data_IF_108226501273
#
_entry.id   IF_108226501273
#
_cell.length_a   1.000
_cell.length_b   1.000
_cell.length_c   1.000
_cell.angle_alpha   90.00
_cell.angle_beta   90.00
_cell.angle_gamma   90.00
#
_symmetry.space_group_name_H-M   'P 1'
#
loop_
_entity.id
_entity.type
_entity.pdbx_description
1 polymer ?
#
# COMPACT_ATOMS: atom_id res chain seq x y z
N UNK A 1 -2.32 -2.73 6.47
CA UNK A 1 -2.33 -1.60 5.75
C UNK A 1 -1.21 -1.19 6.98
N UNK A 2 -0.58 0.02 5.88
CA UNK A 2 0.06 0.77 6.78
C UNK A 2 -1.08 2.23 6.45
N UNK A 3 -1.41 2.88 7.81
CA UNK A 3 -2.73 3.84 7.80
C UNK A 3 -2.21 4.80 8.69
N UNK A 4 -2.36 5.87 8.73
CA UNK A 4 -2.05 7.34 9.70
C UNK A 4 -2.62 7.05 11.02
N UNK A 5 -1.79 6.98 12.33
CA UNK A 5 -1.93 6.43 13.89
C UNK A 5 -3.66 7.29 14.43
N UNK A 6 -3.48 8.80 13.62
CA UNK A 6 -4.76 9.33 13.69
C UNK A 6 -6.47 9.14 13.18
N UNK A 7 -5.89 7.92 12.44
CA UNK A 7 -6.95 7.59 12.02
C UNK A 7 -7.56 6.14 12.84
N UNK A 8 -6.95 5.84 13.69
CA UNK A 8 -6.69 4.32 14.26
C UNK A 8 -8.20 4.10 14.52
N UNK A 9 -8.82 4.91 15.11
CA UNK A 9 -10.09 4.77 16.24
C UNK A 9 -11.47 4.67 15.14
N UNK A 10 -11.00 4.99 13.53
CA UNK A 10 -12.05 5.04 12.31
C UNK A 10 -12.03 3.78 12.08
N UNK A 11 -10.74 2.60 12.46
CA UNK A 11 -11.05 1.38 12.11
C UNK A 11 -11.55 0.54 12.99
N UNK A 12 -11.39 0.73 14.42
CA UNK A 12 -12.15 -0.41 15.84
C UNK A 12 -13.07 -1.05 15.78
N UNK A 13 -14.13 -0.44 14.76
CA UNK A 13 -15.57 -0.95 14.39
C UNK A 13 -15.19 -2.46 13.65
N UNK A 14 -14.05 -2.86 13.11
CA UNK A 14 -13.51 -3.69 11.98
C UNK A 14 -12.93 -4.52 13.39
N UNK A 15 -12.51 -4.28 14.00
CA UNK A 15 -11.96 -5.12 15.80
C UNK A 15 -12.81 -5.71 16.15
N UNK A 16 -14.06 -5.45 16.18
CA UNK A 16 -15.42 -6.07 16.82
C UNK A 16 -15.66 -7.37 15.70
N UNK A 17 -15.28 -7.34 14.38
CA UNK A 17 -15.80 -8.54 13.71
C UNK A 17 -14.77 -9.39 13.84
N UNK A 18 -15.68 -11.12 13.61
CA UNK A 18 -14.49 -11.94 13.18
C UNK A 18 -13.48 -11.96 11.99
N UNK A 19 -12.28 -12.39 12.46
CA UNK A 19 -11.43 -12.42 11.64
C UNK A 19 -12.23 -12.93 10.07
N UNK A 20 -11.47 -12.61 9.03
CA UNK A 20 -12.02 -12.93 7.72
C UNK A 20 -11.76 -14.67 7.32
N UNK A 21 -10.22 -14.92 7.37
CA UNK A 21 -9.94 -16.49 7.60
C UNK A 21 -10.13 -17.21 8.49
N UNK A 22 -11.21 -18.00 7.95
CA UNK A 22 -11.42 -19.01 8.97
C UNK A 22 -10.57 -19.94 9.43
N UNK A 23 -9.19 -20.21 8.61
CA UNK A 23 -8.05 -21.10 9.02
C UNK A 23 -7.68 -20.69 10.73
N UNK A 24 -7.48 -19.26 10.85
CA UNK A 24 -7.16 -17.98 12.39
C UNK A 24 -8.51 -18.41 13.32
N UNK A 25 -9.91 -18.53 12.74
CA UNK A 25 -11.04 -18.46 13.78
C UNK A 25 -10.86 -20.07 14.11
N UNK A 26 -10.33 -21.01 13.24
CA UNK A 26 -10.60 -22.34 14.03
C UNK A 26 -9.34 -22.32 15.09
N UNK A 27 -8.16 -21.65 14.58
CA UNK A 27 -7.38 -22.35 15.72
C UNK A 27 -7.34 -21.40 16.98
N UNK A 28 -8.04 -20.27 16.67
CA UNK A 28 -8.17 -19.77 18.49
C UNK A 28 -9.63 -20.58 18.69
N UNK A 29 -10.47 -20.57 18.54
CA UNK A 29 -11.27 -22.13 18.77
C UNK A 29 -11.15 -22.93 19.54
N UNK A 30 -9.68 -23.62 18.96
CA UNK A 30 -9.02 -24.64 19.51
C UNK A 30 -8.26 -24.70 20.37
N UNK A 31 -7.95 -23.34 20.29
CA UNK A 31 -6.91 -22.85 21.53
C UNK A 31 -7.21 -21.69 22.24
N UNK A 32 -8.25 -21.69 23.38
CA UNK A 32 -8.70 -20.39 23.49
C UNK A 32 -7.42 -20.20 24.83
N UNK A 33 -6.88 -20.79 25.59
CA UNK A 33 -6.12 -20.37 26.83
C UNK A 33 -4.35 -19.47 25.67
N UNK A 34 -4.08 -19.79 24.38
CA UNK A 34 -3.21 -19.15 23.96
C UNK A 34 -2.90 -17.75 23.44
N UNK A 35 -4.36 -17.46 23.50
CA UNK A 35 -4.72 -15.81 23.49
C UNK A 35 -3.87 -15.65 24.82
N UNK A 36 -4.63 -15.66 26.34
CA UNK A 36 -4.32 -15.16 27.44
C UNK A 36 -3.14 -15.25 27.30
N UNK A 37 -2.37 -16.70 27.23
CA UNK A 37 -0.76 -16.93 27.54
C UNK A 37 0.40 -15.66 26.60
N UNK A 38 -0.44 -15.42 25.36
CA UNK A 38 0.56 -14.62 24.83
C UNK A 38 0.38 -13.07 25.11
N UNK A 39 -0.67 -12.80 26.05
CA UNK A 39 -0.76 -11.62 25.92
C UNK A 39 0.15 -11.30 27.26
N UNK A 40 -0.01 -12.51 28.21
CA UNK A 40 0.56 -12.48 29.85
C UNK A 40 2.12 -12.31 29.37
N UNK A 41 2.67 -13.09 28.51
CA UNK A 41 4.07 -12.50 28.06
C UNK A 41 4.38 -11.70 27.44
N UNK A 42 3.43 -11.12 26.71
CA UNK A 42 4.26 -9.94 25.88
C UNK A 42 3.90 -8.62 27.58
N UNK A 43 2.82 -8.57 28.32
CA UNK A 43 3.22 -7.85 29.31
C UNK A 43 4.37 -7.91 29.95
N UNK A 44 4.41 -9.18 30.14
CA UNK A 44 5.47 -9.68 31.19
C UNK A 44 7.41 -9.46 30.35
N UNK A 45 6.76 -9.92 29.16
CA UNK A 45 8.26 -9.72 28.78
C UNK A 45 8.73 -8.20 27.55
N UNK A 46 8.18 -7.81 27.57
CA UNK A 46 7.89 -6.63 26.59
C UNK A 46 7.27 -7.15 25.09
N UNK A 47 7.54 -6.35 24.12
CA UNK A 47 7.30 -6.62 23.01
C UNK A 47 7.77 -7.72 21.73
N UNK A 48 7.02 -8.80 21.62
CA UNK A 48 7.54 -9.98 21.01
C UNK A 48 7.43 -10.10 19.32
N UNK A 49 8.41 -10.79 18.87
CA UNK A 49 8.16 -11.04 17.55
C UNK A 49 7.31 -12.63 17.25
N UNK A 50 6.21 -13.00 16.45
CA UNK A 50 6.03 -13.96 16.21
C UNK A 50 7.34 -15.66 16.26
N UNK A 51 8.40 -15.54 16.00
CA UNK A 51 9.61 -16.10 16.10
C UNK A 51 9.61 -16.65 17.65
N UNK A 52 9.61 -15.50 18.55
CA UNK A 52 9.77 -15.76 20.07
C UNK A 52 8.69 -16.38 20.52
N UNK A 53 7.51 -16.65 19.85
CA UNK A 53 6.48 -17.30 20.77
C UNK A 53 6.21 -18.67 19.96
N UNK A 54 6.89 -19.43 18.83
CA UNK A 54 6.90 -20.47 18.49
C UNK A 54 6.96 -21.53 19.22
N UNK A 55 5.87 -22.34 18.94
CA UNK A 55 6.30 -23.72 19.83
C UNK A 55 6.35 -25.16 19.00
N UNK A 56 6.17 -24.22 17.64
CA UNK A 56 6.69 -25.97 17.07
C UNK A 56 8.30 -26.01 16.83
N UNK A 57 8.30 -27.39 16.97
CA UNK A 57 10.01 -28.13 16.98
C UNK A 57 9.82 -29.05 15.42
N UNK A 58 10.30 -28.29 14.40
CA UNK A 58 10.25 -29.05 13.50
C UNK A 58 10.17 -28.48 12.23
N UNK A 59 10.46 -28.27 10.89
CA UNK A 59 10.63 -28.07 10.11
C UNK A 59 9.27 -27.21 9.00
N UNK A 60 9.15 -26.08 8.73
CA UNK A 60 8.28 -25.44 7.99
C UNK A 60 7.82 -26.10 6.80
N UNK A 61 6.23 -26.10 6.88
CA UNK A 61 5.25 -26.60 5.98
C UNK A 61 5.23 -25.60 4.41
N UNK A 62 4.49 -25.98 3.62
CA UNK A 62 4.41 -24.97 2.68
C UNK A 62 4.15 -23.51 3.44
N UNK A 63 3.54 -22.73 2.32
CA UNK A 63 3.58 -21.07 2.52
C UNK A 63 2.44 -20.66 3.72
N UNK A 64 1.58 -21.41 3.41
CA UNK A 64 0.08 -21.38 4.59
C UNK A 64 0.24 -21.77 5.66
N UNK A 65 1.37 -23.20 6.05
CA UNK A 65 1.47 -23.79 7.69
C UNK A 65 1.95 -22.65 8.77
N UNK A 66 0.91 -21.97 8.91
CA UNK A 66 1.07 -21.07 10.26
C UNK A 66 1.54 -22.10 11.34
N UNK A 67 2.37 -21.57 12.13
CA UNK A 67 2.24 -22.02 13.85
C UNK A 67 0.77 -21.35 14.57
N UNK A 68 0.48 -22.18 15.61
CA UNK A 68 -0.83 -21.99 16.42
C UNK A 68 -0.23 -20.47 17.09
N UNK A 69 0.43 -20.10 17.45
CA UNK A 69 0.69 -18.59 17.98
C UNK A 69 1.25 -17.57 17.22
N UNK A 70 1.20 -17.83 15.69
CA UNK A 70 0.73 -16.91 14.85
C UNK A 70 -0.12 -16.49 14.35
N UNK A 71 -1.05 -17.67 14.55
CA UNK A 71 -2.41 -17.61 14.07
C UNK A 71 -3.31 -16.59 15.45
N UNK A 72 -3.18 -17.18 16.23
CA UNK A 72 -3.19 -16.33 17.82
C UNK A 72 -3.14 -14.93 17.49
N UNK A 73 -1.68 -14.43 17.14
CA UNK A 73 -1.43 -12.87 17.17
C UNK A 73 -1.69 -12.43 16.06
N UNK A 74 -2.18 -12.99 15.19
CA UNK A 74 -3.14 -12.23 13.77
C UNK A 74 -4.12 -11.89 14.21
N UNK A 75 -4.79 -12.95 15.00
CA UNK A 75 -5.92 -12.58 15.68
C UNK A 75 -5.93 -11.55 16.75
N UNK A 76 -5.34 -11.67 17.48
CA UNK A 76 -5.28 -10.59 18.52
C UNK A 76 -4.55 -9.03 17.96
N UNK A 77 -4.39 -9.20 16.88
CA UNK A 77 -3.68 -7.91 16.01
C UNK A 77 -5.28 -7.83 15.50
N UNK A 78 -6.06 -8.13 14.67
CA UNK A 78 -7.12 -8.56 13.96
C UNK A 78 -8.51 -7.49 14.57
N UNK A 79 -8.15 -7.92 16.39
CA UNK A 79 -9.27 -7.55 17.28
C UNK A 79 -8.83 -6.51 17.97
N UNK A 80 -7.47 -5.60 17.94
CA UNK A 80 -7.09 -4.64 18.78
C UNK A 80 -6.27 -4.98 19.58
N UNK A 81 -6.48 -6.17 20.14
CA UNK A 81 -5.56 -6.43 21.42
C UNK A 81 -4.33 -6.20 21.48
N UNK A 82 -4.09 -6.54 20.32
CA UNK A 82 -2.50 -5.99 20.62
C UNK A 82 -2.53 -5.42 19.04
N UNK A 83 -1.08 -4.46 18.94
CA UNK A 83 -0.59 -3.66 18.03
C UNK A 83 0.78 -4.15 17.62
N UNK A 84 1.24 -3.80 16.29
CA UNK A 84 2.34 -3.91 15.86
C UNK A 84 3.35 -3.04 14.81
N UNK A 85 4.49 -2.84 15.53
CA UNK A 85 5.45 -2.22 14.49
C UNK A 85 6.82 -3.21 13.89
N UNK A 86 7.27 -2.20 12.49
CA UNK A 86 8.25 -3.27 11.85
C UNK A 86 9.50 -3.13 12.69
N UNK A 87 9.77 -4.32 12.05
CA UNK A 87 11.61 -4.42 12.11
C UNK A 87 12.35 -3.67 11.53
N UNK A 88 12.91 -3.09 11.78
CA UNK A 88 13.90 -2.31 10.62
C UNK A 88 14.60 -3.06 9.54
N UNK A 89 15.51 -4.06 10.00
CA UNK A 89 16.20 -4.98 9.27
C UNK A 89 15.55 -6.32 8.37
N UNK A 90 14.37 -6.39 8.79
CA UNK A 90 13.75 -7.65 7.89
C UNK A 90 12.35 -6.98 7.60
N UNK A 91 11.14 -6.24 8.49
CA UNK A 91 9.97 -5.81 8.35
C UNK A 91 9.33 -6.65 9.05
N UNK A 92 9.79 -7.54 10.15
CA UNK A 92 8.95 -8.66 10.63
C UNK A 92 8.11 -7.69 11.53
N UNK A 93 7.07 -8.45 12.31
CA UNK A 93 6.29 -7.33 13.23
C UNK A 93 6.69 -7.69 14.75
N UNK A 94 6.33 -6.55 15.32
CA UNK A 94 7.09 -6.70 17.05
C UNK A 94 5.49 -6.48 17.34
N UNK A 95 4.97 -7.64 18.21
CA UNK A 95 3.34 -7.22 18.75
C UNK A 95 3.53 -6.72 20.15
N UNK A 96 2.80 -5.99 20.14
CA UNK A 96 2.88 -5.03 21.90
C UNK A 96 1.67 -4.81 21.60
N UNK A 97 0.98 -4.36 23.12
CA UNK A 97 -0.05 -3.78 23.96
C UNK A 97 -0.17 -3.10 22.99
N UNK A 98 -1.16 -2.13 22.81
CA UNK A 98 -1.50 -0.78 22.30
C UNK A 98 -1.22 0.47 23.46
N UNK A 99 -1.25 0.23 24.80
CA UNK A 99 -1.14 0.90 25.56
C UNK A 99 0.35 1.42 25.46
N UNK A 100 1.24 0.41 25.50
CA UNK A 100 2.82 0.86 24.85
C UNK A 100 3.30 1.64 23.70
N UNK A 101 2.33 1.14 22.91
CA UNK A 101 3.04 1.51 21.28
C UNK A 101 1.70 2.35 20.55
N UNK A 102 0.71 3.37 21.19
CA UNK A 102 0.23 3.89 20.55
C UNK A 102 0.23 5.49 21.88
N UNK A 103 -0.52 6.34 21.40
CA UNK A 103 0.00 7.82 22.05
C UNK A 103 -1.20 7.74 22.37
N UNK A 104 -1.41 7.93 23.98
CA UNK A 104 -2.60 8.05 24.85
C UNK A 104 -4.01 8.93 24.46
N UNK A 105 -3.29 9.64 23.88
CA UNK A 105 -4.51 10.48 22.94
C UNK A 105 -5.22 10.03 21.71
N UNK A 106 -4.65 8.58 20.76
CA UNK A 106 -5.06 8.25 19.80
C UNK A 106 -6.40 7.11 20.44
N UNK A 107 -5.70 6.46 21.73
CA UNK A 107 -6.59 5.59 22.22
C UNK A 107 -7.83 6.21 22.95
N UNK A 108 -7.63 7.50 23.47
CA UNK A 108 -8.99 8.20 24.01
C UNK A 108 -10.02 8.67 23.50
N UNK A 109 -9.55 8.49 21.73
CA UNK A 109 -10.60 9.05 21.19
C UNK A 109 -11.68 8.15 21.11
N UNK A 110 -12.76 8.52 21.18
CA UNK A 110 -14.39 7.81 21.16
C UNK A 110 -13.75 7.11 19.39
N UNK A 111 -14.51 5.64 19.87
CA UNK A 111 -15.13 5.34 18.54
C UNK A 111 -16.11 5.42 18.21
N UNK A 112 -16.41 6.28 16.96
CA UNK A 112 -17.48 6.26 16.22
C UNK A 112 -18.39 5.47 15.75
N UNK A 113 -19.62 5.30 15.58
CA UNK A 113 -20.00 4.34 14.95
C UNK A 113 -20.27 3.81 13.08
N UNK A 114 -19.95 2.55 13.17
CA UNK A 114 -20.08 1.75 11.93
C UNK A 114 -19.96 2.52 10.93
N UNK A 115 -21.44 3.27 10.87
CA UNK A 115 -21.99 4.22 9.32
C UNK A 115 -20.74 5.55 9.34
N UNK A 116 -20.89 5.96 10.29
CA UNK A 116 -20.19 7.35 10.94
C UNK A 116 -18.43 7.59 10.23
N UNK A 117 -17.61 5.93 11.00
CA UNK A 117 -16.52 5.50 10.63
C UNK A 117 -16.13 5.32 9.05
N UNK A 118 -17.40 4.92 8.58
CA UNK A 118 -17.39 4.50 7.03
C UNK A 118 -16.98 6.12 6.10
N UNK A 119 -18.17 6.81 7.19
CA UNK A 119 -17.92 8.11 6.16
C UNK A 119 -17.07 9.19 6.37
N UNK A 120 -16.22 8.83 7.63
CA UNK A 120 -15.25 9.83 7.71
C UNK A 120 -14.31 8.81 6.73
N UNK A 121 -14.20 7.86 6.57
CA UNK A 121 -13.22 7.19 5.63
C UNK A 121 -13.24 7.52 4.36
N UNK A 122 -14.27 7.10 3.87
CA UNK A 122 -14.85 8.02 2.44
C UNK A 122 -14.47 9.21 2.20
N UNK A 123 -15.12 10.18 3.12
CA UNK A 123 -14.29 11.65 3.06
C UNK A 123 -12.66 11.31 2.51
N UNK A 124 -11.86 11.22 4.02
CA UNK A 124 -10.34 11.14 3.59
C UNK A 124 -9.85 10.44 2.08
N UNK A 125 -10.75 9.11 1.69
CA UNK A 125 -10.54 8.63 0.52
C UNK A 125 -10.73 9.57 -0.90
N UNK A 126 -11.73 10.57 -0.67
CA UNK A 126 -11.84 11.49 -1.94
C UNK A 126 -11.25 12.48 -1.56
N UNK A 127 -10.30 13.28 -0.56
CA UNK A 127 -9.40 14.05 -0.75
C UNK A 127 -8.27 13.69 -0.59
N UNK A 128 -7.85 12.08 -0.43
CA UNK A 128 -6.34 11.59 -1.05
C UNK A 128 -6.96 11.51 -2.85
N UNK A 129 -8.37 11.02 -3.53
CA UNK A 129 -8.14 10.91 -4.96
C UNK A 129 -8.40 12.07 -5.86
N UNK A 130 -8.99 13.50 -5.09
CA UNK A 130 -9.56 14.14 -5.60
C UNK A 130 -10.85 14.12 -6.55
N UNK A 131 -10.72 13.45 -7.62
CA UNK A 131 -12.41 12.91 -7.95
C UNK A 131 -12.48 11.18 -7.67
N UNK A 132 -13.42 10.87 -7.51
CA UNK A 132 -13.24 9.04 -7.65
C UNK A 132 -14.84 9.00 -8.22
N UNK A 133 -14.41 7.57 -8.61
CA UNK A 133 -16.02 6.96 -8.66
C UNK A 133 -16.41 6.10 -7.28
N UNK A 134 -17.68 5.50 -6.88
CA UNK A 134 -18.04 5.19 -5.66
C UNK A 134 -16.78 3.60 -5.43
N UNK A 135 -16.25 3.10 -6.18
CA UNK A 135 -15.60 1.71 -6.48
C UNK A 135 -13.98 2.71 -6.13
N UNK A 136 -13.58 3.50 -6.57
CA UNK A 136 -12.48 4.17 -6.01
C UNK A 136 -12.67 4.49 -4.83
N UNK A 137 -13.26 5.29 -3.93
CA UNK A 137 -13.61 5.39 -2.51
C UNK A 137 -13.86 4.39 -2.02
N UNK A 138 -14.30 3.60 -2.63
CA UNK A 138 -14.66 2.42 -1.34
C UNK A 138 -13.81 1.68 -1.16
N UNK A 139 -12.52 1.47 -2.43
CA UNK A 139 -11.22 0.63 -2.24
C UNK A 139 -10.20 0.80 -1.49
N UNK A 140 -10.11 2.37 -1.86
CA UNK A 140 -9.09 2.74 -0.89
C UNK A 140 -8.72 2.34 0.60
N UNK A 141 -10.03 2.30 1.18
CA UNK A 141 -10.15 1.73 2.55
C UNK A 141 -10.58 0.20 2.82
N UNK A 142 -10.11 -0.41 1.96
CA UNK A 142 -10.79 -1.88 1.35
C UNK A 142 -12.19 -1.88 1.92
N UNK A 143 -13.08 -1.36 1.78
CA UNK A 143 -15.03 -1.41 2.11
C UNK A 143 -15.65 -1.99 0.55
N UNK A 144 -16.76 -2.50 1.31
CA UNK A 144 -17.40 -2.91 0.43
C UNK A 144 -18.47 -2.05 -0.40
N UNK A 145 -18.26 -1.86 -1.62
CA UNK A 145 -19.42 -0.83 -2.47
C UNK A 145 -20.50 -0.65 -2.25
N UNK A 146 -21.25 -1.78 -1.71
CA UNK A 146 -22.22 -2.13 -1.37
C UNK A 146 -22.86 -1.30 -0.17
N UNK A 147 -22.20 -1.11 0.89
CA UNK A 147 -22.04 -0.99 2.21
C UNK A 147 -21.78 1.05 2.13
N UNK A 148 -21.02 1.65 1.19
CA UNK A 148 -20.58 2.58 0.44
C UNK A 148 -21.66 3.23 -0.10
N UNK A 149 -22.54 2.95 -0.86
CA UNK A 149 -23.57 3.29 -1.17
C UNK A 149 -24.03 4.69 -0.67
N UNK A 150 -25.14 4.12 0.21
CA UNK A 150 -25.95 4.48 0.80
C UNK A 150 -24.84 6.33 1.37
N UNK A 151 -23.71 5.98 2.31
CA UNK A 151 -23.41 6.87 2.99
C UNK A 151 -22.63 7.85 1.80
N UNK A 152 -22.19 7.17 0.61
CA UNK A 152 -22.04 8.39 -0.13
C UNK A 152 -23.23 9.33 -0.59
N UNK A 153 -24.40 8.64 -0.84
CA UNK A 153 -25.29 9.78 -1.32
C UNK A 153 -25.59 10.98 0.27
N UNK A 154 -25.81 10.13 1.01
CA UNK A 154 -25.81 11.46 2.26
C UNK A 154 -24.62 12.43 2.37
N UNK A 155 -23.47 11.88 2.14
CA UNK A 155 -22.19 12.35 1.80
C UNK A 155 -22.31 14.03 1.04
N UNK A 156 -23.29 13.64 -0.38
CA UNK A 156 -23.68 14.35 -1.39
C UNK A 156 -24.50 15.05 -1.06
N UNK A 157 -25.92 14.72 -0.31
CA UNK A 157 -26.59 15.49 0.50
C UNK A 157 -26.05 16.82 1.64
N UNK A 158 -25.36 16.25 2.48
CA UNK A 158 -24.78 17.03 2.75
C UNK A 158 -23.43 18.04 2.60
N UNK A 159 -23.42 17.74 1.31
CA UNK A 159 -22.57 19.07 0.54
C UNK A 159 -21.13 18.31 0.94
N UNK A 160 -20.68 17.57 1.50
CA UNK A 160 -19.57 16.86 1.89
C UNK A 160 -18.69 16.53 0.54
N UNK A 161 -19.47 15.90 -0.46
CA UNK A 161 -19.20 15.39 -1.64
C UNK A 161 -19.87 16.01 -2.58
N UNK A 162 -19.22 16.43 -3.92
CA UNK A 162 -19.89 16.74 -5.18
C UNK A 162 -20.25 15.45 -6.31
N UNK A 163 -21.18 15.21 -6.80
CA UNK A 163 -21.26 14.77 -7.95
C UNK A 163 -21.14 15.55 -9.32
N UNK A 164 -20.60 14.10 -9.76
CA UNK A 164 -19.98 15.25 -11.14
C UNK A 164 -19.56 14.05 -12.10
N UNK A 165 -19.94 14.30 -13.70
CA UNK A 165 -19.53 13.89 -14.62
C UNK A 165 -18.48 14.13 -15.52
N UNK A 166 -17.16 12.83 -15.49
CA UNK A 166 -16.41 13.23 -16.34
C UNK A 166 -16.22 12.77 -18.01
N UNK A 167 -15.61 13.51 -18.78
CA UNK A 167 -15.60 13.03 -19.96
C UNK A 167 -14.95 12.00 -20.01
N UNK A 168 -15.37 10.98 -20.83
CA UNK A 168 -14.64 9.16 -20.91
C UNK A 168 -14.84 8.54 -19.82
N UNK A 169 -16.06 8.96 -18.43
CA UNK A 169 -15.92 7.89 -17.71
C UNK A 169 -17.02 7.16 -17.86
N UNK A 170 -17.97 6.31 -18.19
CA UNK A 170 -18.76 5.54 -17.88
C UNK A 170 -19.65 5.85 -16.56
N UNK A 171 -18.90 5.92 -15.22
CA UNK A 171 -19.48 5.87 -14.04
C UNK A 171 -19.20 7.27 -13.58
N UNK A 172 -20.86 7.62 -12.86
CA UNK A 172 -20.82 8.96 -11.59
C UNK A 172 -19.52 9.10 -11.03
N UNK A 173 -18.84 10.34 -11.34
CA UNK A 173 -18.08 10.69 -9.91
C UNK A 173 -17.95 11.19 -8.58
N UNK A 174 -17.33 11.30 -7.80
CA UNK A 174 -17.86 12.48 -6.72
C UNK A 174 -16.25 12.90 -6.71
N UNK A 175 -16.12 14.73 -6.27
CA UNK A 175 -15.78 15.37 -5.80
C UNK A 175 -15.57 15.85 -4.72
N UNK A 176 -14.05 15.86 -3.78
CA UNK A 176 -14.10 16.28 -3.03
C UNK A 176 -14.40 18.26 -2.89
N UNK A 177 -15.08 19.05 -1.99
CA UNK A 177 -15.27 20.38 -1.96
C UNK A 177 -13.66 20.82 -2.12
N UNK A 178 -12.91 20.64 -1.10
CA UNK A 178 -11.60 21.25 -1.06
C UNK A 178 -10.68 20.31 -2.13
N UNK A 179 -10.86 19.53 -3.04
CA UNK A 179 -10.76 19.62 -3.93
C UNK A 179 -8.90 20.40 -5.12
N UNK A 180 -7.95 20.38 -5.13
CA UNK A 180 -7.20 21.25 -6.08
C UNK A 180 -7.27 20.92 -7.17
N UNK A 181 -7.43 21.60 -8.54
CA UNK A 181 -7.32 21.14 -10.13
C UNK A 181 -6.15 22.20 -10.09
N UNK A 182 -5.53 21.66 -9.84
CA UNK A 182 -3.84 22.22 -10.71
C UNK A 182 -3.64 22.92 -12.17
N UNK A 183 -3.70 24.12 -12.52
CA UNK A 183 -3.36 23.97 -14.27
C UNK A 183 -2.51 23.46 -14.10
N UNK A 184 -1.39 23.16 -14.28
CA UNK A 184 -0.01 22.50 -14.27
C UNK A 184 0.78 21.58 -13.36
N UNK A 185 0.86 20.21 -13.44
CA UNK A 185 1.39 19.48 -12.53
C UNK A 185 3.03 19.54 -13.35
N UNK A 186 4.27 19.60 -12.07
CA UNK A 186 5.47 19.30 -12.57
C UNK A 186 6.19 18.37 -11.58
N UNK A 187 6.22 17.29 -11.93
CA UNK A 187 6.73 16.22 -10.91
C UNK A 187 7.68 15.20 -11.71
N UNK A 188 8.45 14.67 -11.42
CA UNK A 188 8.85 13.12 -12.09
C UNK A 188 8.90 12.63 -10.78
N UNK A 189 7.97 11.10 -10.52
CA UNK A 189 8.41 10.09 -9.67
C UNK A 189 8.52 8.61 -9.91
N UNK A 190 9.11 7.60 -8.80
CA UNK A 190 9.12 6.55 -9.15
C UNK A 190 8.00 5.86 -8.61
N UNK A 191 6.64 5.25 -8.72
CA UNK A 191 5.48 5.21 -7.85
C UNK A 191 5.83 3.16 -7.42
N UNK A 192 5.51 3.28 -6.17
CA UNK A 192 5.49 1.59 -5.64
C UNK A 192 4.10 1.12 -6.53
N UNK A 193 4.34 -0.05 -6.59
CA UNK A 193 3.49 -1.08 -6.92
C UNK A 193 1.96 -1.05 -5.75
N UNK A 194 2.51 -0.60 -4.85
CA UNK A 194 1.20 -0.20 -3.63
C UNK A 194 0.82 1.28 -3.64
N UNK A 195 1.63 2.37 -4.45
CA UNK A 195 1.10 3.38 -4.32
C UNK A 195 -0.53 3.72 -5.03
N UNK A 196 -1.13 4.33 -3.88
CA UNK A 196 -2.40 5.02 -4.46
C UNK A 196 -2.90 5.03 -5.83
N UNK A 197 -1.77 5.81 -6.35
CA UNK A 197 -1.98 6.48 -7.91
C UNK A 197 -2.18 4.68 -8.85
N UNK A 198 -1.35 3.55 -8.71
CA UNK A 198 -1.29 2.84 -9.58
C UNK A 198 -1.89 1.41 -8.80
N UNK A 199 -1.94 1.33 -7.74
CA UNK A 199 -2.81 0.32 -7.02
C UNK A 199 -3.78 -0.50 -7.09
N UNK A 200 -4.76 0.40 -8.02
CA UNK A 200 -6.57 0.31 -8.25
C UNK A 200 -6.48 0.00 -9.78
N UNK A 201 -6.25 -0.92 -10.03
CA UNK A 201 -5.94 -1.26 -11.71
C UNK A 201 -6.86 -0.99 -12.76
N UNK A 202 -8.26 -0.79 -12.36
CA UNK A 202 -8.99 0.02 -13.01
C UNK A 202 -9.26 1.57 -13.32
N UNK A 203 -8.82 2.17 -11.75
CA UNK A 203 -8.71 3.59 -11.73
C UNK A 203 -7.21 3.33 -12.73
N UNK A 204 -6.36 3.11 -12.62
CA UNK A 204 -4.66 2.72 -13.16
C UNK A 204 -5.30 3.45 -15.02
N UNK A 205 -6.00 2.22 -15.17
CA UNK A 205 -6.32 2.10 -16.40
C UNK A 205 -7.35 3.19 -17.32
N UNK A 206 -8.09 3.74 -16.50
CA UNK A 206 -9.22 4.95 -16.87
C UNK A 206 -8.57 5.79 -16.72
N UNK A 207 -7.88 6.35 -15.83
CA UNK A 207 -6.75 7.45 -16.00
C UNK A 207 -5.29 8.35 -16.74
N UNK A 208 -4.63 6.50 -16.85
CA UNK A 208 -3.33 6.80 -17.52
C UNK A 208 -3.73 5.97 -18.92
N UNK A 209 -4.65 5.29 -19.08
CA UNK A 209 -4.59 3.89 -20.01
C UNK A 209 -3.29 2.92 -19.38
N UNK A 210 -2.76 3.27 -18.43
CA UNK A 210 -2.02 2.50 -18.03
C UNK A 210 -2.58 0.84 -17.57
N UNK A 211 -1.95 -0.30 -18.23
CA UNK A 211 -2.38 -1.68 -17.89
C UNK A 211 -1.27 -2.16 -17.09
N UNK A 212 -1.11 -2.34 -15.45
CA UNK A 212 0.10 -2.46 -14.83
C UNK A 212 -0.51 -3.77 -14.15
N UNK A 213 0.25 -5.05 -13.48
CA UNK A 213 0.40 -5.68 -12.84
C UNK A 213 2.28 -6.18 -12.30
N UNK A 214 1.87 -6.58 -11.06
CA UNK A 214 3.73 -6.74 -10.44
C UNK A 214 3.77 -8.24 -10.77
N UNK A 215 5.16 -8.39 -10.95
CA UNK A 215 5.22 -9.65 -11.71
C UNK A 215 6.22 -10.50 -10.57
N UNK A 216 6.13 -10.15 -9.19
CA UNK A 216 6.77 -11.12 -8.71
C UNK A 216 6.38 -12.10 -8.24
N UNK A 217 4.92 -12.70 -8.23
CA UNK A 217 4.72 -14.21 -8.25
C UNK A 217 4.86 -15.15 -9.89
N UNK A 218 5.00 -14.00 -10.58
CA UNK A 218 5.54 -14.82 -12.14
C UNK A 218 7.07 -15.40 -11.99
N UNK A 219 7.12 -16.64 -12.67
CA UNK A 219 8.21 -17.23 -12.63
C UNK A 219 9.16 -16.67 -13.52
N UNK A 220 10.13 -16.12 -13.61
CA UNK A 220 11.07 -15.35 -14.25
C UNK A 220 11.37 -15.78 -16.17
N UNK A 221 11.21 -16.89 -16.29
CA UNK A 221 11.28 -16.97 -17.79
C UNK A 221 9.45 -16.34 -18.46
N UNK A 222 8.54 -16.01 -17.83
CA UNK A 222 7.47 -15.51 -18.45
C UNK A 222 7.53 -13.99 -17.93
N UNK A 223 7.96 -13.58 -16.76
CA UNK A 223 7.93 -12.07 -16.83
C UNK A 223 8.37 -11.02 -17.94
N UNK A 224 7.55 -10.18 -18.09
CA UNK A 224 7.44 -9.41 -19.21
C UNK A 224 8.54 -8.26 -19.58
N UNK A 225 8.13 -7.51 -18.01
CA UNK A 225 8.79 -6.62 -17.56
C UNK A 225 10.02 -6.68 -16.33
N UNK A 226 10.06 -7.30 -15.70
CA UNK A 226 10.56 -7.52 -14.46
C UNK A 226 10.19 -8.01 -13.30
N UNK A 227 11.16 -7.88 -12.37
CA UNK A 227 10.27 -8.48 -10.94
C UNK A 227 9.54 -7.39 -9.85
N UNK A 228 10.35 -6.61 -9.97
CA UNK A 228 9.82 -5.17 -8.95
C UNK A 228 9.60 -4.13 -9.87
N UNK A 229 8.84 -4.23 -10.72
CA UNK A 229 8.34 -3.36 -11.52
C UNK A 229 8.15 -1.36 -10.99
N UNK A 230 8.80 -0.29 -11.04
CA UNK A 230 7.66 0.75 -10.76
C UNK A 230 7.35 1.56 -11.78
N UNK A 231 6.43 2.08 -12.08
CA UNK A 231 5.91 2.92 -12.86
C UNK A 231 6.19 4.29 -12.52
N UNK A 232 6.90 4.62 -13.73
CA UNK A 232 7.19 6.02 -14.26
C UNK A 232 6.51 7.18 -13.93
N UNK A 233 5.72 8.00 -13.37
CA UNK A 233 4.97 9.25 -13.24
C UNK A 233 6.11 10.63 -13.82
N UNK A 234 5.69 11.07 -15.05
CA UNK A 234 6.19 12.38 -15.35
C UNK A 234 5.17 13.30 -15.71
N UNK A 235 4.58 14.53 -14.85
CA UNK A 235 3.86 15.06 -14.72
C UNK A 235 2.60 14.86 -14.25
N UNK A 236 1.63 14.28 -14.96
CA UNK A 236 0.43 13.73 -15.15
C UNK A 236 0.17 12.51 -16.27
N UNK A 237 1.04 11.83 -16.75
CA UNK A 237 0.99 10.63 -17.24
C UNK A 237 2.44 9.44 -16.68
N UNK A 238 1.65 8.61 -16.94
CA UNK A 238 2.46 7.25 -16.54
C UNK A 238 3.31 7.22 -17.98
N UNK A 239 4.47 7.56 -17.99
CA UNK A 239 5.66 7.49 -19.33
C UNK A 239 6.35 5.74 -19.58
N UNK A 240 6.75 5.03 -18.58
CA UNK A 240 7.34 3.96 -18.59
C UNK A 240 7.43 3.54 -16.90
N UNK A 241 8.34 1.77 -17.39
CA UNK A 241 8.79 1.21 -16.36
C UNK A 241 9.72 0.99 -15.88
N UNK A 242 10.38 0.58 -14.84
CA UNK A 242 11.70 0.56 -14.00
C UNK A 242 11.87 -0.61 -13.37
N UNK A 243 12.31 -1.79 -13.88
CA UNK A 243 12.52 -3.18 -12.86
C UNK A 243 14.14 -2.53 -12.26
N UNK A 244 13.91 -2.01 -10.72
CA UNK A 244 14.74 -1.78 -9.95
C UNK A 244 15.79 -3.17 -9.04
N UNK A 245 16.57 -2.76 -8.75
CA UNK A 245 17.33 -3.59 -7.54
C UNK A 245 18.61 -2.72 -7.12
N UNK A 246 18.56 -2.51 -5.43
CA UNK A 246 19.30 -2.16 -4.43
C UNK A 246 20.27 -3.16 -4.71
N UNK A 247 21.39 -2.91 -5.15
CA UNK A 247 23.16 -3.91 -4.69
C UNK A 247 23.70 -3.25 -3.95
N UNK A 248 23.32 -3.22 -2.53
CA UNK A 248 24.06 -2.89 -1.28
C UNK A 248 25.37 -2.89 -1.06
N UNK A 249 25.93 -4.30 -1.92
CA UNK A 249 27.20 -5.07 -1.34
C UNK A 249 27.76 -3.85 -2.36
N UNK A 250 27.31 -3.43 -4.23
CA UNK A 250 28.22 -2.44 -4.81
C UNK A 250 28.16 -1.61 -4.71
N UNK A 251 27.02 -1.01 -3.56
CA UNK A 251 26.49 0.57 -3.29
C UNK A 251 26.09 1.60 -4.81
N UNK A 252 25.02 -0.34 -5.01
CA UNK A 252 24.66 0.45 -6.88
C UNK A 252 23.67 0.24 -6.95
N UNK A 253 22.49 1.25 -7.03
CA UNK A 253 21.07 1.04 -7.98
C UNK A 253 21.22 1.00 -9.53
N UNK A 254 20.64 -0.78 -9.47
CA UNK A 254 20.60 -1.39 -10.78
C UNK A 254 19.65 -1.27 -11.33
N UNK A 255 19.30 -0.64 -12.48
CA UNK A 255 17.82 -0.82 -13.76
C UNK A 255 18.21 -2.04 -14.65
N UNK A 256 17.74 -3.02 -14.19
CA UNK A 256 17.49 -4.31 -14.39
C UNK A 256 16.64 -4.18 -15.52
N UNK A 257 15.66 -3.54 -15.92
CA UNK A 257 15.05 -3.07 -17.47
C UNK A 257 14.24 -2.09 -17.03
N UNK A 258 14.41 -1.43 -18.37
CA UNK A 258 13.73 0.43 -18.57
C UNK A 258 12.59 0.02 -19.79
N UNK A 259 11.33 0.09 -19.95
CA UNK A 259 10.72 0.62 -20.92
C UNK A 259 9.56 1.65 -20.98
N UNK A 260 9.42 1.91 -22.21
CA UNK A 260 8.57 3.19 -22.25
C UNK A 260 7.42 2.48 -22.51
N UNK A 261 6.25 3.61 -21.83
CA UNK A 261 4.73 3.47 -22.43
C UNK A 261 4.86 4.28 -23.66
N UNK A 262 3.12 4.10 -24.94
CA UNK A 262 3.08 4.36 -25.97
C UNK A 262 3.35 5.65 -26.13
N UNK A 263 3.77 6.62 -27.05
CA UNK A 263 3.25 8.31 -26.91
C UNK A 263 5.25 8.91 -27.07
N UNK A 264 6.38 8.05 -26.35
CA UNK A 264 7.54 9.42 -26.55
C UNK A 264 7.77 9.84 -25.84
N UNK A 265 6.67 9.84 -24.48
CA UNK A 265 7.24 10.98 -23.24
C UNK A 265 8.17 10.75 -22.65
N UNK A 266 8.40 9.20 -22.42
CA UNK A 266 9.30 8.46 -21.75
C UNK A 266 10.53 9.34 -22.43
N UNK A 267 11.30 9.08 -23.54
CA UNK A 267 12.61 9.77 -23.91
C UNK A 267 12.47 11.11 -24.00
N UNK A 268 11.65 12.13 -24.37
CA UNK A 268 11.73 13.37 -24.06
C UNK A 268 11.44 13.50 -22.33
N UNK A 269 11.70 12.78 -21.45
CA UNK A 269 11.82 12.80 -20.16
C UNK A 269 12.96 12.83 -19.44
N UNK A 270 13.44 12.09 -20.28
CA UNK A 270 15.09 11.54 -20.00
C UNK A 270 15.82 11.23 -18.75
N UNK A 271 16.39 13.03 -18.96
CA UNK A 271 16.91 13.46 -17.91
C UNK A 271 16.02 13.68 -16.56
N UNK A 272 14.56 13.96 -16.70
CA UNK A 272 14.30 13.87 -15.71
C UNK A 272 13.98 13.17 -14.81
N UNK A 273 13.99 11.72 -15.33
CA UNK A 273 13.70 10.16 -14.71
C UNK A 273 15.33 9.64 -14.63
N UNK A 274 16.04 9.84 -14.70
CA UNK A 274 17.74 10.25 -14.47
C UNK A 274 17.94 10.39 -13.20
N UNK A 275 17.73 12.16 -13.50
CA UNK A 275 17.61 12.57 -11.65
C UNK A 275 16.69 12.26 -10.72
N UNK A 276 15.84 11.44 -10.63
CA UNK A 276 14.77 10.92 -10.26
C UNK A 276 15.51 9.62 -9.78
N UNK A 277 16.47 8.88 -10.50
CA UNK A 277 17.12 7.55 -10.53
C UNK A 277 18.12 8.01 -9.51
N UNK A 278 18.92 8.98 -9.15
CA UNK A 278 20.03 9.81 -8.87
C UNK A 278 19.39 9.55 -7.12
N UNK A 279 18.57 10.40 -7.24
CA UNK A 279 17.64 11.15 -6.05
C UNK A 279 17.31 9.42 -5.37
N UNK A 280 16.78 8.85 -6.05
CA UNK A 280 16.30 7.30 -5.37
C UNK A 280 17.82 6.39 -4.99
N UNK A 281 18.76 6.57 -5.62
CA UNK A 281 20.16 5.95 -5.00
C UNK A 281 20.58 6.59 -3.89
N UNK A 282 20.33 7.92 -4.06
CA UNK A 282 20.57 8.80 -3.04
C UNK A 282 20.03 8.18 -1.30
N UNK A 283 18.63 8.73 -1.60
CA UNK A 283 17.65 8.03 -0.66
C UNK A 283 18.11 6.69 0.11
N UNK A 284 18.36 5.77 -0.66
CA UNK A 284 18.83 4.35 -0.44
C UNK A 284 20.34 4.40 0.36
N UNK A 285 20.99 5.23 0.13
CA UNK A 285 22.72 5.09 0.89
C UNK A 285 23.20 4.71 -0.32
N UNK A 286 22.94 4.30 -1.60
CA UNK A 286 24.08 4.06 -2.47
C UNK A 286 24.34 5.01 -3.70
N UNK A 287 25.66 4.82 -3.90
CA UNK A 287 26.87 5.76 -4.56
C UNK A 287 26.69 6.04 -6.06
N UNK A 288 26.00 5.27 -6.46
CA UNK A 288 25.46 5.26 -8.23
C UNK A 288 24.15 4.54 -8.88
N UNK A 289 24.31 4.66 -9.86
CA UNK A 289 23.13 4.12 -10.65
C UNK A 289 23.77 3.44 -12.14
N UNK A 290 23.08 2.05 -12.48
CA UNK A 290 23.88 1.35 -13.61
C UNK A 290 22.32 0.70 -14.25
N UNK A 291 22.79 1.21 -15.41
CA UNK A 291 21.96 0.95 -16.50
C UNK A 291 22.13 -0.32 -17.36
N UNK A 292 21.36 -1.46 -17.21
CA UNK A 292 21.47 -2.56 -17.46
C UNK A 292 20.92 -2.35 -19.53
N UNK A 293 21.48 -3.00 -20.56
CA UNK A 293 20.52 -3.11 -21.91
C UNK A 293 19.17 -3.72 -22.03
N UNK A 294 18.31 -3.78 -21.07
CA UNK A 294 16.96 -4.31 -20.97
C UNK A 294 15.89 -3.42 -20.98
N UNK A 295 15.10 -3.49 -22.54
CA UNK A 295 14.13 -2.66 -23.10
C UNK A 295 14.53 -1.27 -23.12
N UNK A 296 13.72 -0.70 -24.49
CA UNK A 296 13.55 0.27 -25.08
C UNK A 296 13.84 1.80 -24.78
N UNK A 297 14.15 1.65 -23.46
CA UNK A 297 14.28 2.97 -22.64
C UNK A 297 15.58 2.97 -21.75
N UNK A 298 16.54 1.83 -22.26
CA UNK A 298 17.80 1.60 -21.37
C UNK A 298 18.71 2.12 -22.16
N UNK A 299 18.66 2.40 -23.30
CA UNK A 299 19.89 3.11 -24.54
C UNK A 299 19.67 4.53 -23.84
N UNK A 300 18.72 5.39 -23.83
CA UNK A 300 18.28 6.70 -23.31
C UNK A 300 19.12 6.61 -22.29
N UNK A 301 18.32 6.51 -21.14
CA UNK A 301 18.53 6.40 -19.70
C UNK A 301 20.22 6.45 -19.85
N UNK A 302 21.42 5.30 -20.44
CA UNK A 302 22.62 5.54 -20.08
C UNK A 302 22.93 6.58 -20.32
N UNK A 303 22.50 7.22 -21.59
CA UNK A 303 23.55 8.59 -22.35
C UNK A 303 22.91 9.68 -21.59
N UNK A 304 21.78 9.65 -21.10
CA UNK A 304 21.63 10.85 -20.11
C UNK A 304 22.17 10.46 -18.80
N UNK A 305 22.54 9.51 -18.26
CA UNK A 305 23.29 9.04 -16.77
C UNK A 305 25.15 9.28 -16.96
N UNK A 306 24.99 9.70 -18.26
CA UNK A 306 26.94 9.80 -18.60
C UNK A 306 27.46 11.26 -17.97
N UNK A 307 26.40 12.48 -18.18
CA UNK A 307 26.14 13.67 -18.56
C UNK A 307 26.15 14.09 -16.78
#
# INVERSE_FOLDING_TARGET
SHVPIAHHHLHRWKMATPHRWTGITRVVERRPDLADNIIARITDEGALTAGDLRQRKGPKGPWWDWDDAKAVLEDLFWKGRLTARRRDRDFARIYDLPERALPAEVLARPTPDESDARAELIELASRSLGVATLSDLADYHRQRQIDCRPIVRRLVEEGRLTEVEIEGWSEVAYLHPGASIPRRIDTCALLSPFDPVVWNRERAERLFDFHYRIEIYTPAPKRRFGYYVLPVLVDDYIVGRLDLKADRQASTLRVLAAHAEPGGRAVASVDRIAAELGSMATWLGLERVEVERSGDLSGPLRTAGRS
#
